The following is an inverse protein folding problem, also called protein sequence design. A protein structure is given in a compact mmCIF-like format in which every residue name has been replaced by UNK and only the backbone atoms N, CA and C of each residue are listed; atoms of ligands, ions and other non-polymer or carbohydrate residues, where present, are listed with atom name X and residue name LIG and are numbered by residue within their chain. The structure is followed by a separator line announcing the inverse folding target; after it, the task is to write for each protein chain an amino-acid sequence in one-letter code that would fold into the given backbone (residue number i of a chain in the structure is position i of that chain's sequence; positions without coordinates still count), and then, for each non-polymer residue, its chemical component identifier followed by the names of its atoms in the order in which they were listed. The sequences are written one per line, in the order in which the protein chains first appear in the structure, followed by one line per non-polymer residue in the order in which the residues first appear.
data_IF_433357913459
#
_entry.id   IF_433357913459
#
_cell.length_a   1.000
_cell.length_b   1.000
_cell.length_c   1.000
_cell.angle_alpha   90.00
_cell.angle_beta   90.00
_cell.angle_gamma   90.00
#
_symmetry.space_group_name_H-M   'P 1'
#
loop_
_entity.id
_entity.type
_entity.pdbx_description
1 polymer ?
#
# COMPACT_ATOMS: atom_id res chain seq x y z
N UNK A 1 -2.69 30.79 -18.89
CA UNK A 1 -3.66 29.91 -18.62
C UNK A 1 -5.13 30.36 -18.18
N UNK A 2 -6.14 29.78 -18.98
CA UNK A 2 -7.47 30.71 -18.90
C UNK A 2 -7.97 29.80 -17.38
N UNK A 3 -8.06 30.50 -15.94
CA UNK A 3 -9.16 29.87 -15.47
C UNK A 3 -10.75 30.12 -15.51
N UNK A 4 -10.94 28.88 -15.23
CA UNK A 4 -12.35 28.61 -15.23
C UNK A 4 -13.01 29.63 -14.41
N UNK A 5 -14.25 30.39 -14.48
CA UNK A 5 -14.91 30.86 -13.27
C UNK A 5 -15.81 28.98 -12.58
N UNK A 6 -15.29 29.76 -10.97
CA UNK A 6 -15.42 28.68 -9.63
C UNK A 6 -14.37 27.34 -9.22
N UNK A 7 -13.48 27.75 -10.25
CA UNK A 7 -11.98 26.85 -9.89
C UNK A 7 -11.19 26.86 -8.64
N UNK A 8 -10.68 26.02 -7.46
CA UNK A 8 -10.21 26.53 -6.50
C UNK A 8 -8.57 28.00 -7.03
N UNK A 9 -8.05 28.21 -6.27
CA UNK A 9 -7.07 28.92 -6.29
C UNK A 9 -6.00 28.28 -7.03
N UNK A 10 -5.39 28.49 -8.10
CA UNK A 10 -4.15 28.09 -8.53
C UNK A 10 -3.33 29.03 -7.62
N UNK A 11 -2.15 28.58 -7.04
CA UNK A 11 -0.80 29.42 -6.17
C UNK A 11 -0.21 29.67 -7.66
N UNK A 12 0.49 30.75 -7.60
CA UNK A 12 1.18 31.62 -8.22
C UNK A 12 2.71 30.99 -8.30
N UNK A 13 3.16 30.40 -9.51
CA UNK A 13 4.63 29.98 -9.96
C UNK A 13 5.28 30.47 -10.88
N UNK A 14 6.53 30.70 -10.38
CA UNK A 14 7.87 30.79 -11.41
C UNK A 14 8.15 30.19 -12.16
N UNK A 15 8.35 29.15 -12.44
CA UNK A 15 8.90 27.66 -13.07
C UNK A 15 8.02 27.24 -13.45
N UNK A 16 7.14 27.64 -14.85
CA UNK A 16 6.32 26.80 -15.71
C UNK A 16 6.24 25.35 -15.86
N UNK A 17 7.72 24.67 -15.53
CA UNK A 17 8.07 23.11 -15.88
C UNK A 17 7.80 22.83 -14.87
N UNK A 18 8.81 23.60 -13.55
CA UNK A 18 8.53 22.65 -11.95
C UNK A 18 7.40 23.12 -11.24
N UNK A 19 6.77 24.40 -11.52
CA UNK A 19 6.07 24.75 -10.54
C UNK A 19 6.28 24.61 -8.94
N UNK A 20 5.64 24.42 -8.39
CA UNK A 20 5.69 24.12 -7.04
C UNK A 20 6.25 23.12 -6.64
N UNK A 21 6.47 21.95 -7.44
CA UNK A 21 7.35 20.49 -7.13
C UNK A 21 8.71 20.61 -6.01
N UNK A 22 9.54 21.95 -6.11
CA UNK A 22 10.94 21.70 -5.09
C UNK A 22 10.27 22.07 -3.67
N UNK A 23 9.49 23.44 -3.92
CA UNK A 23 9.00 23.68 -2.65
C UNK A 23 8.44 22.80 -2.07
N UNK A 24 7.33 21.93 -2.40
CA UNK A 24 6.40 20.85 -1.98
C UNK A 24 7.37 19.95 -1.51
N UNK A 25 8.43 19.27 -2.02
CA UNK A 25 9.66 18.23 -1.63
C UNK A 25 10.35 18.76 -0.88
N UNK A 26 10.82 19.87 -0.30
CA UNK A 26 11.55 19.99 0.58
C UNK A 26 10.60 20.67 2.00
N UNK A 27 9.78 21.40 1.68
CA UNK A 27 9.33 21.79 2.78
C UNK A 27 7.48 21.58 2.67
N UNK A 28 7.15 20.21 2.86
CA UNK A 28 5.63 19.81 2.58
C UNK A 28 5.07 21.03 3.45
N UNK A 29 5.30 20.58 4.68
CA UNK A 29 4.39 21.18 5.65
C UNK A 29 4.15 22.70 5.91
N UNK A 30 5.46 23.28 6.07
CA UNK A 30 5.58 24.88 5.75
C UNK A 30 4.90 25.53 4.75
N UNK A 31 5.12 25.06 3.77
CA UNK A 31 4.78 25.40 2.37
C UNK A 31 3.09 25.06 2.15
N UNK A 32 2.57 23.73 2.37
CA UNK A 32 1.08 24.10 2.42
C UNK A 32 0.43 24.82 3.68
N UNK A 33 0.78 25.02 4.67
CA UNK A 33 0.36 25.67 5.62
C UNK A 33 0.00 27.05 5.04
N UNK A 34 1.54 27.72 4.47
CA UNK A 34 1.30 28.97 4.08
C UNK A 34 0.70 29.14 2.93
N UNK A 35 0.04 28.39 1.72
CA UNK A 35 -0.34 28.11 0.97
C UNK A 35 -2.00 27.90 1.69
N UNK A 36 -2.42 27.53 2.28
CA UNK A 36 -3.41 27.68 3.00
C UNK A 36 -3.91 28.77 3.73
N UNK A 37 -3.41 29.50 4.21
CA UNK A 37 -3.18 30.80 5.22
C UNK A 37 -3.12 31.97 4.01
N UNK A 38 -2.37 31.74 2.98
CA UNK A 38 -3.38 33.12 1.91
C UNK A 38 -4.15 32.80 0.74
N UNK A 39 -4.84 31.42 0.66
CA UNK A 39 -5.28 31.16 -0.73
C UNK A 39 -7.02 30.59 0.80
N UNK A 40 -6.99 29.90 1.28
CA UNK A 40 -7.71 29.40 1.93
C UNK A 40 -8.17 27.62 1.46
N UNK A 41 -8.99 26.77 1.99
CA UNK A 41 -8.88 25.65 1.30
C UNK A 41 -10.37 25.97 0.44
N UNK A 42 -10.46 24.96 -0.89
CA UNK A 42 -9.61 24.38 -1.15
C UNK A 42 -8.52 24.89 -2.25
N UNK A 43 -7.44 24.95 -2.77
CA UNK A 43 -6.34 25.20 -3.50
C UNK A 43 -5.57 24.29 -4.32
N UNK A 44 -5.58 24.76 -5.19
CA UNK A 44 -4.56 24.23 -6.71
C UNK A 44 -2.77 24.61 -6.62
N UNK A 45 -2.03 23.30 -6.99
CA UNK A 45 -0.47 23.40 -7.37
C UNK A 45 -0.21 22.80 -8.24
N UNK A 46 0.79 23.11 -8.60
CA UNK A 46 1.44 22.53 -10.13
C UNK A 46 2.53 21.82 -9.57
N UNK A 47 2.28 20.32 -9.49
CA UNK A 47 3.52 19.18 -9.39
C UNK A 47 3.46 18.44 -10.24
N UNK A 48 4.79 18.11 -10.47
CA UNK A 48 5.17 17.24 -11.40
C UNK A 48 4.71 16.62 -12.70
N UNK A 49 4.23 18.09 -13.26
CA UNK A 49 3.80 18.77 -14.59
C UNK A 49 2.45 19.00 -14.42
N UNK A 50 1.75 18.63 -13.57
CA UNK A 50 0.42 18.57 -13.05
C UNK A 50 -0.63 19.47 -12.33
N UNK A 51 -1.48 19.54 -12.19
CA UNK A 51 -2.33 21.04 -11.35
C UNK A 51 -2.56 19.77 -10.37
N UNK A 52 -2.64 20.00 -9.32
CA UNK A 52 -3.49 18.93 -7.98
C UNK A 52 -3.70 20.13 -7.04
N UNK A 53 -5.57 19.59 -7.09
CA UNK A 53 -6.22 20.27 -5.69
C UNK A 53 -5.44 19.50 -4.31
N UNK A 54 -5.73 20.51 -3.35
CA UNK A 54 -5.29 20.21 -2.38
C UNK A 54 -6.81 20.51 -1.35
N UNK A 55 -7.30 19.35 -0.38
CA UNK A 55 -8.27 19.63 0.37
C UNK A 55 -8.09 19.63 1.76
N UNK A 56 -8.52 20.72 2.88
CA UNK A 56 -8.49 20.58 4.33
C UNK A 56 -9.48 19.90 5.02
N UNK A 57 -9.27 20.41 6.27
CA UNK A 57 -10.12 19.40 6.59
C UNK A 57 -11.80 19.31 6.93
N UNK A 58 -11.71 20.88 6.21
CA UNK A 58 -13.35 21.10 6.15
C UNK A 58 -14.48 20.54 4.72
N UNK A 59 -12.89 20.34 4.01
CA UNK A 59 -13.61 19.92 2.04
C UNK A 59 -13.00 18.34 2.32
N UNK A 60 -12.45 17.47 2.89
CA UNK A 60 -11.80 16.61 2.66
C UNK A 60 -13.06 15.52 2.55
N UNK A 61 -14.34 15.95 3.16
CA UNK A 61 -15.63 15.27 3.58
C UNK A 61 -16.14 14.97 2.05
N UNK A 62 -16.28 16.04 1.45
CA UNK A 62 -16.52 15.90 -0.07
C UNK A 62 -16.03 15.05 -1.02
N UNK A 63 -14.79 14.89 -0.95
CA UNK A 63 -13.99 14.00 -1.98
C UNK A 63 -14.33 12.81 -1.31
N UNK A 64 -14.18 12.57 -0.71
CA UNK A 64 -14.69 10.87 0.29
C UNK A 64 -16.02 10.35 0.25
N UNK A 65 -16.87 11.30 0.13
CA UNK A 65 -18.37 11.28 -0.07
C UNK A 65 -18.42 10.73 -1.72
N UNK A 66 -18.24 11.47 -2.55
CA UNK A 66 -18.63 11.43 -3.89
C UNK A 66 -17.52 10.50 -4.65
N UNK A 67 -17.75 9.18 -4.19
CA UNK A 67 -17.13 8.17 -4.51
C UNK A 67 -17.97 8.27 -6.39
N UNK A 68 -18.30 8.42 -6.91
CA UNK A 68 -18.72 8.25 -7.95
C UNK A 68 -18.18 9.36 -9.06
N UNK A 69 -17.53 10.55 -8.61
CA UNK A 69 -17.03 11.52 -9.13
C UNK A 69 -15.05 11.40 -8.63
N UNK A 70 -14.96 11.21 -7.75
CA UNK A 70 -13.64 11.23 -6.72
C UNK A 70 -12.97 8.98 -6.78
N UNK A 71 -12.49 9.11 -8.39
CA UNK A 71 -11.33 8.04 -8.44
C UNK A 71 -10.29 7.57 -7.74
N UNK A 72 -10.62 6.81 -6.63
CA UNK A 72 -8.78 7.05 -5.80
C UNK A 72 -7.73 5.82 -6.24
N UNK A 73 -8.57 4.79 -7.02
CA UNK A 73 -8.03 3.50 -7.89
C UNK A 73 -7.60 3.98 -8.94
N UNK A 74 -7.95 4.84 -9.81
CA UNK A 74 -7.63 5.91 -10.54
C UNK A 74 -6.28 6.47 -10.31
N UNK A 75 -6.24 7.07 -9.27
CA UNK A 75 -5.32 8.30 -8.65
C UNK A 75 -4.33 7.19 -8.24
N UNK A 76 -4.34 6.66 -7.34
CA UNK A 76 -2.93 5.46 -7.09
C UNK A 76 -2.66 4.87 -7.95
N UNK A 77 -3.31 4.39 -9.75
CA UNK A 77 -2.78 3.88 -10.18
C UNK A 77 -1.77 4.80 -11.23
N UNK A 78 -2.03 6.06 -11.56
CA UNK A 78 -1.01 7.21 -11.69
C UNK A 78 0.02 7.77 -11.28
N UNK A 79 -0.15 7.39 -9.54
CA UNK A 79 0.76 8.28 -9.06
C UNK A 79 1.80 6.80 -8.98
N UNK A 80 1.56 5.26 -8.86
CA UNK A 80 2.23 3.83 -8.38
C UNK A 80 1.17 2.93 -9.26
N UNK A 81 1.90 2.40 -9.97
CA UNK A 81 1.33 1.22 -11.00
C UNK A 81 0.87 -0.03 -10.44
N UNK A 82 -0.04 -0.12 -9.34
CA UNK A 82 -0.51 -1.04 -8.57
C UNK A 82 -0.75 -1.99 -9.59
N UNK A 83 -1.78 -1.79 -10.39
CA UNK A 83 -2.40 -2.45 -11.43
C UNK A 83 -1.15 -3.49 -12.27
N UNK A 84 -0.52 -2.77 -12.94
CA UNK A 84 0.38 -3.53 -13.62
C UNK A 84 1.58 -4.72 -12.57
N UNK A 85 1.71 -4.18 -11.62
CA UNK A 85 2.34 -5.05 -10.69
C UNK A 85 1.61 -6.26 -10.40
N UNK A 86 -0.03 -6.28 -9.94
CA UNK A 86 -0.59 -7.05 -9.62
C UNK A 86 -1.34 -7.54 -10.82
N UNK A 87 -1.28 -7.25 -11.90
CA UNK A 87 -2.05 -7.58 -13.52
C UNK A 87 -2.17 -9.05 -13.33
N UNK A 88 -0.52 -9.64 -13.12
CA UNK A 88 -0.50 -11.26 -13.43
C UNK A 88 -0.64 -12.07 -12.19
N UNK A 89 -1.22 -11.37 -11.59
CA UNK A 89 -1.22 -12.03 -10.14
C UNK A 89 -3.32 -11.74 -10.00
N UNK A 90 -3.90 -11.36 -10.78
CA UNK A 90 -5.36 -10.97 -10.62
C UNK A 90 -5.98 -12.37 -11.48
N UNK A 91 -6.76 -13.06 -10.70
CA UNK A 91 -7.78 -13.92 -11.58
C UNK A 91 -9.17 -12.77 -11.19
N UNK A 92 -9.63 -12.05 -10.38
CA UNK A 92 -10.79 -11.34 -10.17
C UNK A 92 -10.23 -9.83 -10.34
N UNK A 93 -11.03 -8.99 -10.83
CA UNK A 93 -10.33 -7.99 -11.74
C UNK A 93 -11.27 -6.63 -11.24
N UNK A 94 -12.56 -6.93 -9.91
CA UNK A 94 -12.95 -6.00 -9.64
C UNK A 94 -12.18 -5.55 -8.26
N UNK A 95 -11.68 -3.98 -7.26
CA UNK A 95 -11.14 -3.77 -7.05
C UNK A 95 -12.47 -3.44 -5.73
N UNK A 96 -13.78 -3.38 -6.10
CA UNK A 96 -15.07 -3.26 -5.04
C UNK A 96 -15.24 -4.30 -4.30
N UNK A 97 -14.80 -5.79 -5.37
CA UNK A 97 -14.60 -7.13 -4.56
C UNK A 97 -13.48 -7.13 -3.51
N UNK A 98 -12.31 -6.95 -4.22
CA UNK A 98 -11.25 -7.06 -2.83
C UNK A 98 -11.77 -6.24 -1.98
N UNK A 99 -12.22 -5.18 -1.89
CA UNK A 99 -12.43 -4.05 -1.01
C UNK A 99 -13.56 -4.87 0.20
N UNK A 100 -14.70 -5.83 -0.63
CA UNK A 100 -15.44 -6.73 0.16
C UNK A 100 -14.70 -7.54 1.17
N UNK A 101 -14.14 -8.33 0.23
CA UNK A 101 -13.08 -9.87 0.97
C UNK A 101 -12.78 -9.03 2.02
N UNK A 102 -12.03 -7.77 1.69
CA UNK A 102 -10.76 -7.65 3.38
C UNK A 102 -11.67 -7.14 4.28
N UNK A 103 -12.91 -6.73 4.10
CA UNK A 103 -13.95 -5.98 4.87
C UNK A 103 -14.64 -7.00 5.90
N UNK A 104 -15.02 -8.09 4.66
CA UNK A 104 -16.04 -9.10 5.85
C UNK A 104 -14.70 -9.96 6.13
N UNK A 105 -13.89 -10.56 5.79
CA UNK A 105 -12.65 -11.65 6.06
C UNK A 105 -11.64 -10.84 7.19
N UNK A 106 -11.60 -9.74 7.24
CA UNK A 106 -10.74 -9.06 8.26
C UNK A 106 -11.11 -8.15 9.13
N UNK A 107 -11.72 -6.93 8.14
CA UNK A 107 -11.88 -6.18 9.35
C UNK A 107 -13.30 -6.23 10.16
N UNK A 108 -14.37 -7.03 10.00
CA UNK A 108 -15.58 -7.46 10.45
C UNK A 108 -15.12 -8.44 11.77
N UNK A 109 -14.07 -9.44 11.33
CA UNK A 109 -13.77 -10.24 12.25
C UNK A 109 -12.57 -9.76 12.86
N UNK A 110 -11.97 -8.04 13.51
CA UNK A 110 -11.15 -7.97 14.12
C UNK A 110 -11.36 -8.56 15.72
N UNK A 111 -12.66 -8.58 16.22
CA UNK A 111 -12.78 -8.85 17.46
C UNK A 111 -12.14 -10.59 17.47
N UNK A 112 -12.23 -11.19 16.40
CA UNK A 112 -11.97 -12.55 16.86
C UNK A 112 -10.79 -13.09 16.72
N UNK A 113 -10.48 -12.14 15.99
CA UNK A 113 -8.75 -12.28 15.93
C UNK A 113 -7.66 -11.32 17.11
N UNK A 114 -8.33 -10.67 17.97
CA UNK A 114 -7.72 -10.14 18.65
C UNK A 114 -7.10 -10.78 19.68
N UNK A 115 -7.28 -11.76 20.40
CA UNK A 115 -6.39 -12.35 21.19
C UNK A 115 -5.10 -13.37 20.78
N UNK A 116 -6.01 -13.47 19.55
CA UNK A 116 -4.54 -14.70 18.84
C UNK A 116 -3.49 -13.40 18.27
N UNK A 117 -3.88 -12.14 17.65
CA UNK A 117 -2.86 -10.98 17.21
C UNK A 117 -2.16 -10.73 18.62
N UNK A 118 -2.90 -10.39 19.42
CA UNK A 118 -2.16 -10.30 20.75
C UNK A 118 -1.39 -11.02 21.15
N UNK A 119 -0.98 -12.35 20.78
CA UNK A 119 0.00 -13.56 21.70
C UNK A 119 0.91 -13.58 20.41
N UNK A 120 0.39 -13.34 18.91
CA UNK A 120 1.55 -13.33 18.14
C UNK A 120 1.93 -12.10 18.33
N UNK A 121 1.81 -11.10 18.86
CA UNK A 121 2.96 -10.13 18.75
C UNK A 121 3.98 -10.04 20.10
N UNK A 122 3.03 -10.44 21.29
CA UNK A 122 4.03 -10.77 21.87
C UNK A 122 4.90 -12.14 22.09
N UNK A 123 4.60 -12.49 21.44
CA UNK A 123 5.56 -13.32 21.12
C UNK A 123 7.10 -13.32 20.08
N UNK A 124 6.22 -12.69 19.14
CA UNK A 124 7.43 -11.42 18.14
C UNK A 124 7.73 -10.40 18.33
N UNK A 125 7.44 -9.60 19.87
CA UNK A 125 8.44 -8.64 20.98
C UNK A 125 9.28 -9.40 21.93
N UNK A 126 9.07 -10.46 22.18
CA UNK A 126 9.91 -11.45 22.85
C UNK A 126 11.06 -11.79 22.30
N UNK A 127 10.83 -12.54 21.07
CA UNK A 127 11.77 -12.90 19.79
C UNK A 127 12.93 -11.40 19.77
N UNK A 128 12.60 -10.53 19.11
CA UNK A 128 13.23 -9.86 19.00
C UNK A 128 13.84 -8.44 20.06
N UNK A 129 12.60 -8.41 20.81
CA UNK A 129 13.53 -7.12 21.96
C UNK A 129 13.37 -7.82 23.73
N UNK A 130 12.93 -8.94 23.70
CA UNK A 130 13.20 -9.73 24.76
C UNK A 130 14.67 -10.02 25.06
N UNK A 131 14.36 -10.71 26.25
CA UNK A 131 15.85 -11.18 26.99
C UNK A 131 16.93 -12.05 25.88
N UNK A 132 18.32 -11.75 26.18
CA UNK A 132 19.27 -12.27 25.48
C UNK A 132 20.73 -11.89 26.26
N UNK A 133 21.67 -12.88 26.31
CA UNK A 133 22.61 -13.37 26.66
C UNK A 133 23.59 -12.88 25.98
N UNK A 134 23.76 -12.43 24.70
CA UNK A 134 24.57 -11.67 23.95
C UNK A 134 23.95 -10.42 23.38
N UNK A 135 24.26 -9.13 23.53
CA UNK A 135 23.58 -7.55 22.79
C UNK A 135 23.37 -7.59 21.61
N UNK A 136 21.59 -7.46 21.91
CA UNK A 136 20.89 -7.25 20.44
C UNK A 136 21.12 -6.04 19.74
N UNK A 137 22.42 -5.70 19.09
CA UNK A 137 22.10 -4.55 17.92
C UNK A 137 21.27 -4.35 17.05
N UNK A 138 20.21 -3.53 16.99
CA UNK A 138 19.28 -2.89 15.96
C UNK A 138 19.72 -1.78 14.95
N UNK A 139 20.56 -2.49 13.80
CA UNK A 139 21.03 -1.45 12.78
C UNK A 139 19.85 -0.35 12.19
N UNK A 140 18.30 -1.44 11.84
CA UNK A 140 17.25 -0.82 11.03
C UNK A 140 16.76 -1.19 12.47
N UNK A 141 15.88 0.10 13.40
CA UNK A 141 14.93 -0.29 13.70
C UNK A 141 13.58 -0.24 13.10
N UNK A 142 13.18 0.26 12.06
CA UNK A 142 12.13 -0.12 11.03
C UNK A 142 11.86 -1.44 10.48
N UNK A 143 13.00 -2.15 10.10
CA UNK A 143 12.65 -3.13 9.86
C UNK A 143 12.33 -4.16 10.88
N UNK A 144 12.93 -4.46 12.12
CA UNK A 144 12.21 -4.66 13.41
C UNK A 144 11.15 -4.71 13.54
N UNK A 145 10.74 -3.71 13.22
CA UNK A 145 8.91 -3.21 14.10
C UNK A 145 8.20 -3.83 12.71
N UNK A 146 8.92 -3.46 11.34
CA UNK A 146 8.16 -4.32 10.53
C UNK A 146 7.78 -6.11 10.40
N UNK A 147 8.82 -6.54 11.04
CA UNK A 147 8.84 -7.95 11.19
C UNK A 147 8.30 -8.59 12.64
N UNK A 148 8.26 -7.53 13.37
CA UNK A 148 7.34 -7.69 14.79
C UNK A 148 5.73 -7.62 14.40
N UNK A 149 5.26 -6.60 13.33
CA UNK A 149 3.77 -6.65 12.86
C UNK A 149 3.62 -7.77 12.01
N UNK A 150 4.79 -8.39 11.42
CA UNK A 150 4.13 -9.00 9.87
C UNK A 150 3.85 -10.47 10.73
N UNK A 151 4.12 -11.14 11.78
CA UNK A 151 3.45 -12.35 12.15
C UNK A 151 2.14 -11.86 12.47
N UNK A 152 1.29 -11.71 13.51
CA UNK A 152 0.26 -10.92 13.73
C UNK A 152 -0.46 -10.78 11.98
N UNK A 153 -0.15 -9.91 11.46
CA UNK A 153 -0.61 -9.75 10.37
C UNK A 153 -0.52 -10.96 9.59
N UNK A 154 0.32 -12.18 9.09
CA UNK A 154 0.29 -13.37 8.23
C UNK A 154 -0.55 -14.09 9.33
N UNK A 155 -0.69 -13.94 10.69
CA UNK A 155 -1.41 -15.55 10.98
C UNK A 155 -3.17 -14.56 10.18
N UNK A 156 -3.49 -13.52 10.91
CA UNK A 156 -4.59 -13.22 10.18
C UNK A 156 -5.26 -13.66 8.95
N UNK A 157 -4.04 -13.03 7.72
CA UNK A 157 -4.43 -12.66 6.61
C UNK A 157 -4.71 -14.14 5.81
N UNK A 158 -3.72 -14.89 6.48
CA UNK A 158 -3.18 -16.00 5.51
C UNK A 158 -4.11 -17.39 6.81
N UNK A 159 -3.39 -17.81 7.91
CA UNK A 159 -3.56 -18.98 8.63
C UNK A 159 -2.48 -18.65 9.80
N UNK A 160 -2.68 -19.43 10.76
CA UNK A 160 -1.99 -20.20 11.89
C UNK A 160 -0.46 -20.68 11.45
N UNK A 161 -1.00 -21.31 10.67
CA UNK A 161 -0.25 -23.11 10.10
C UNK A 161 0.86 -22.30 9.05
N UNK A 162 0.67 -21.63 8.14
CA UNK A 162 1.12 -20.27 7.34
C UNK A 162 2.18 -19.32 8.09
N UNK A 163 2.25 -19.26 9.13
CA UNK A 163 2.40 -17.61 9.96
C UNK A 163 3.43 -18.45 10.37
N UNK A 164 3.70 -19.59 10.45
CA UNK A 164 4.79 -20.20 11.33
C UNK A 164 5.85 -20.30 10.50
N UNK A 165 5.72 -20.07 9.38
CA UNK A 165 7.01 -19.75 8.42
C UNK A 165 7.75 -18.46 8.30
N UNK A 166 8.65 -18.76 8.55
CA UNK A 166 9.70 -17.22 8.83
C UNK A 166 10.29 -16.58 7.41
N UNK A 167 9.76 -17.32 6.13
CA UNK A 167 9.89 -16.91 5.09
C UNK A 167 8.40 -16.23 4.24
N UNK A 168 7.97 -16.51 4.95
CA UNK A 168 6.35 -15.75 4.98
C UNK A 168 5.76 -14.67 5.91
N UNK A 169 6.39 -15.07 7.24
CA UNK A 169 6.92 -13.29 8.09
C UNK A 169 7.75 -12.37 7.34
N UNK A 170 9.12 -12.93 7.06
CA UNK A 170 9.91 -12.25 5.88
C UNK A 170 9.02 -11.66 4.62
N UNK A 171 8.52 -11.86 4.11
CA UNK A 171 7.37 -11.61 2.72
C UNK A 171 6.40 -10.75 3.31
N UNK A 172 6.13 -10.76 4.32
CA UNK A 172 4.98 -9.48 4.78
C UNK A 172 5.59 -8.40 5.35
N UNK A 173 6.87 -8.34 5.98
CA UNK A 173 7.60 -7.00 6.29
C UNK A 173 8.45 -6.39 5.31
N UNK A 174 9.24 -7.31 4.56
CA UNK A 174 9.49 -6.61 3.18
C UNK A 174 9.02 -6.22 1.86
N UNK A 175 7.53 -6.22 1.92
CA UNK A 175 7.09 -6.31 0.84
C UNK A 175 7.20 -4.70 0.33
N UNK A 176 6.29 -4.28 1.33
CA UNK A 176 6.11 -3.02 0.85
C UNK A 176 7.48 -2.26 1.01
N UNK A 177 8.77 -1.88 1.01
CA UNK A 177 9.60 -1.61 0.53
C UNK A 177 10.63 -2.39 -0.71
N UNK A 178 9.66 -3.38 -0.96
CA UNK A 178 10.59 -3.82 -2.69
C UNK A 178 9.12 -3.53 -3.32
N UNK A 179 8.21 -3.24 -2.84
CA UNK A 179 6.95 -2.42 -3.87
C UNK A 179 7.27 -0.65 -4.12
N UNK A 180 7.95 -0.35 -3.46
CA UNK A 180 8.10 1.41 -2.47
C UNK A 180 9.55 1.66 -3.57
N UNK A 181 10.57 0.85 -3.86
CA UNK A 181 11.43 0.98 -4.31
C UNK A 181 11.20 1.17 -6.21
N UNK A 182 10.07 0.26 -6.90
CA UNK A 182 9.42 1.35 -8.03
C UNK A 182 9.65 2.83 -7.61
N UNK A 183 9.19 3.57 -6.54
CA UNK A 183 9.01 4.84 -6.65
C UNK A 183 10.31 6.24 -6.87
N UNK A 184 11.16 5.16 -6.86
CA UNK A 184 12.66 5.46 -6.94
C UNK A 184 12.79 6.40 -8.21
N UNK A 185 12.40 5.84 -9.13
CA UNK A 185 12.52 6.34 -10.80
C UNK A 185 12.25 7.67 -10.47
N UNK A 186 13.07 8.90 -10.96
CA UNK A 186 13.08 10.17 -10.42
C UNK A 186 11.74 10.50 -11.22
N UNK A 187 11.13 11.31 -11.12
CA UNK A 187 10.06 11.53 -11.85
C UNK A 187 10.51 12.97 -13.27
N UNK A 188 11.45 13.02 -13.60
CA UNK A 188 11.78 13.97 -14.16
C UNK A 188 11.09 13.85 -15.67
N UNK A 189 10.92 12.68 -16.29
CA UNK A 189 10.11 12.64 -17.40
C UNK A 189 8.23 12.79 -17.02
N UNK A 190 7.53 13.06 -15.79
CA UNK A 190 6.20 13.09 -15.30
C UNK A 190 6.25 14.60 -15.50
N UNK A 191 7.62 15.74 -15.39
CA UNK A 191 7.14 17.45 -16.34
C UNK A 191 6.76 17.13 -17.50
N UNK A 192 7.18 16.32 -18.22
CA UNK A 192 6.67 16.03 -19.54
C UNK A 192 5.91 15.52 -19.96
N UNK A 193 5.50 14.45 -19.38
CA UNK A 193 4.57 13.71 -19.92
C UNK A 193 4.33 12.22 -18.86
N UNK A 194 3.40 12.42 -17.96
CA UNK A 194 2.65 11.55 -16.75
C UNK A 194 2.40 10.26 -17.68
N UNK A 195 1.87 9.90 -18.64
CA UNK A 195 1.71 8.99 -19.64
C UNK A 195 3.44 7.78 -19.95
N UNK A 196 4.31 8.49 -19.74
CA UNK A 196 5.70 8.48 -20.63
C UNK A 196 6.48 8.11 -19.63
N UNK A 197 6.08 8.49 -18.50
CA UNK A 197 6.77 8.38 -17.37
C UNK A 197 6.11 6.89 -16.58
N UNK A 198 5.30 6.76 -16.48
CA UNK A 198 4.40 5.45 -16.35
C UNK A 198 5.12 4.33 -17.37
N UNK A 199 4.90 4.81 -18.60
CA UNK A 199 5.83 3.79 -19.25
C UNK A 199 6.81 3.08 -18.64
N UNK A 200 7.43 4.22 -18.51
CA UNK A 200 9.27 3.91 -18.50
C UNK A 200 9.28 2.87 -16.88
N UNK A 201 8.44 3.27 -16.20
CA UNK A 201 7.89 2.59 -14.14
C UNK A 201 7.58 1.31 -14.70
N UNK A 202 6.72 0.93 -15.46
CA UNK A 202 5.69 -0.32 -16.22
C UNK A 202 7.17 -0.94 -16.72
N UNK A 203 7.99 -0.80 -17.63
CA UNK A 203 8.95 -1.50 -18.44
C UNK A 203 9.28 -2.65 -17.91
N UNK A 204 10.28 -2.39 -16.76
CA UNK A 204 10.61 -3.39 -16.07
C UNK A 204 9.98 -4.95 -15.82
N UNK A 205 8.26 -4.86 -15.20
CA UNK A 205 7.32 -5.59 -15.62
C UNK A 205 6.90 -6.70 -16.17
N UNK A 206 6.98 -5.87 -17.51
CA UNK A 206 6.86 -6.28 -18.72
C UNK A 206 7.45 -7.64 -18.95
N UNK A 207 9.00 -6.88 -18.88
CA UNK A 207 10.20 -8.49 -18.75
C UNK A 207 10.46 -9.28 -17.22
N UNK A 208 9.45 -9.78 -16.36
CA UNK A 208 9.11 -10.15 -15.52
C UNK A 208 10.08 -10.08 -14.30
N UNK A 209 10.57 -8.98 -14.42
CA UNK A 209 11.28 -8.07 -13.28
C UNK A 209 10.17 -7.16 -12.30
N UNK A 210 9.21 -8.05 -11.59
CA UNK A 210 8.23 -7.80 -11.05
C UNK A 210 8.64 -8.25 -9.19
N UNK A 211 8.70 -7.26 -8.51
CA UNK A 211 9.38 -7.53 -7.09
C UNK A 211 8.35 -8.27 -6.29
N UNK A 212 7.14 -8.30 -6.59
CA UNK A 212 6.20 -8.98 -5.67
C UNK A 212 6.36 -10.98 -6.57
N UNK A 213 6.85 -11.17 -7.39
CA UNK A 213 7.15 -12.31 -7.84
C UNK A 213 7.29 -13.50 -6.68
N UNK A 214 8.80 -13.18 -5.95
CA UNK A 214 9.27 -14.04 -5.06
C UNK A 214 8.46 -14.31 -4.41
N UNK A 215 7.91 -13.09 -3.61
CA UNK A 215 6.94 -13.42 -2.46
C UNK A 215 5.38 -14.43 -2.65
N UNK A 216 5.29 -14.10 -4.14
CA UNK A 216 3.94 -14.71 -4.94
C UNK A 216 4.41 -16.55 -4.75
N UNK A 217 5.65 -16.77 -4.86
CA UNK A 217 5.84 -18.34 -5.00
C UNK A 217 6.14 -18.64 -3.41
N UNK A 218 7.02 -17.83 -2.72
CA UNK A 218 6.95 -18.49 -1.32
C UNK A 218 5.33 -18.39 -0.58
N UNK A 219 4.35 -17.94 -1.32
CA UNK A 219 3.09 -18.21 -0.41
C UNK A 219 2.25 -19.22 -1.13
N UNK A 220 2.96 -19.22 -2.10
CA UNK A 220 2.46 -20.54 -3.25
C UNK A 220 2.85 -21.55 -3.03
N UNK A 221 4.40 -21.41 -2.43
CA UNK A 221 5.14 -22.70 -1.79
C UNK A 221 4.11 -23.69 -0.15
N UNK A 222 4.37 -22.17 0.59
CA UNK A 222 3.63 -22.23 1.63
C UNK A 222 2.33 -22.76 1.59
N UNK A 223 1.58 -21.89 1.22
CA UNK A 223 -0.28 -22.07 1.33
C UNK A 223 -0.74 -22.96 0.46
N UNK A 224 -0.36 -23.45 -0.70
CA UNK A 224 -0.58 -24.48 -1.75
C UNK A 224 -0.96 -25.70 -0.65
N UNK A 225 -0.22 -26.51 -0.18
CA UNK A 225 0.01 -27.42 0.55
C UNK A 225 -1.39 -27.86 1.78
N UNK A 226 -1.31 -26.76 2.56
CA UNK A 226 -2.52 -26.56 3.37
C UNK A 226 -3.90 -26.20 2.75
N UNK A 227 -3.82 -25.27 1.98
CA UNK A 227 -5.17 -25.41 0.96
C UNK A 227 -5.47 -26.72 0.29
N UNK A 228 -4.57 -27.44 0.04
CA UNK A 228 -4.95 -29.14 -1.04
C UNK A 228 -5.08 -29.55 -0.12
N UNK A 229 -4.53 -29.83 1.46
CA UNK A 229 -5.15 -30.64 2.14
C UNK A 229 -6.17 -30.44 3.18
N UNK A 230 -6.67 -29.03 2.89
CA UNK A 230 -8.36 -28.71 3.92
C UNK A 230 -9.40 -29.03 2.60
N UNK A 231 -9.32 -29.04 1.45
CA UNK A 231 -9.78 -29.35 0.46
C UNK A 231 -10.08 -30.97 0.07
N UNK A 232 -8.99 -31.55 0.58
CA UNK A 232 -9.27 -33.23 0.64
C UNK A 232 -10.09 -33.75 1.71
N UNK A 233 -9.21 -32.88 3.04
CA UNK A 233 -10.36 -33.25 4.55
C UNK A 233 -11.63 -32.94 4.31
N UNK A 234 -12.01 -31.63 3.77
CA UNK A 234 -13.72 -31.47 2.99
C UNK A 234 -14.17 -32.31 2.26
N UNK A 235 -13.88 -32.93 1.21
CA UNK A 235 -14.12 -33.73 0.19
C UNK A 235 -14.52 -35.09 1.24
N UNK A 236 -13.43 -35.82 1.86
CA UNK A 236 -13.49 -37.16 2.69
C UNK A 236 -14.88 -36.76 3.50
N UNK A 237 -14.60 -36.22 4.53
CA UNK A 237 -15.51 -35.93 6.06
C UNK A 237 -16.98 -35.18 5.52
N UNK A 238 -17.04 -34.23 4.38
CA UNK A 238 -18.23 -34.08 3.85
C UNK A 238 -18.53 -32.98 4.75
N UNK A 239 -20.31 -33.17 5.71
CA UNK A 239 -20.29 -32.15 6.74
C UNK A 239 -20.03 -32.11 7.95
N UNK A 240 -19.26 -33.60 8.08
CA UNK A 240 -18.31 -32.96 9.05
C UNK A 240 -16.92 -32.47 9.36
N UNK A 241 -16.84 -32.24 8.16
CA UNK A 241 -15.46 -30.86 8.24
C UNK A 241 -16.04 -29.73 9.08
N UNK A 242 -14.89 -29.73 10.29
CA UNK A 242 -14.82 -28.51 11.12
C UNK A 242 -13.82 -27.69 10.29
N UNK A 243 -13.79 -26.20 9.39
CA UNK A 243 -13.38 -25.60 9.38
C UNK A 243 -12.65 -24.91 10.61
N UNK A 244 -11.21 -25.10 10.54
CA UNK A 244 -10.22 -24.67 11.52
C UNK A 244 -9.82 -23.40 10.96
#
# INVERSE_FOLDING_TARGET
FIFWQNEPPLVPYSYPIIGHTYDYYRDPVNFLQKCKEKYGEPFSLFILGNVRTFTGVETSHEVFRHSDIFDFHLAINKVFPINDVFDQFRKFDSTAFMARVVHEQVSAKVNIYTSRMQKELLSAIDKYFGDCKEPKVFRNIRDIFALTVAKPVANVIICEEAAQYEDIITSFALVEREISNIRFVPPIVSFISSYLHAKIITFPLRFGWNPISRHRDTFVKRCKPIIEERLRQRKELGEKYIQK
#
